data_IF_255359445823
#
_entry.id   IF_255359445823
#
_cell.length_a   1.000
_cell.length_b   1.000
_cell.length_c   1.000
_cell.angle_alpha   90.00
_cell.angle_beta   90.00
_cell.angle_gamma   90.00
#
_symmetry.space_group_name_H-M   'P 1'
#
loop_
_entity.id
_entity.type
_entity.pdbx_description
1 polymer ?
#
# COMPACT_ATOMS: atom_id res chain seq x y z
N UNK A 1 17.76 -5.22 -15.12
CA UNK A 1 16.89 -6.41 -13.75
C UNK A 1 16.47 -5.63 -12.81
N UNK A 2 15.40 -5.53 -12.40
CA UNK A 2 14.57 -5.26 -10.76
C UNK A 2 15.15 -5.93 -9.72
N UNK A 3 15.73 -5.27 -8.81
CA UNK A 3 15.87 -5.75 -7.10
C UNK A 3 14.98 -6.60 -6.72
N UNK A 4 15.01 -7.55 -6.29
CA UNK A 4 14.58 -8.15 -4.96
C UNK A 4 14.88 -8.79 -4.19
N UNK A 5 14.15 -7.81 -3.08
CA UNK A 5 14.47 -8.25 -1.59
C UNK A 5 13.29 -8.95 -1.01
N UNK A 6 13.65 -10.03 -0.80
CA UNK A 6 12.95 -11.46 0.59
C UNK A 6 13.27 -10.94 1.69
N UNK A 7 11.77 -10.73 2.38
CA UNK A 7 12.05 -10.52 4.15
C UNK A 7 12.68 -11.59 4.82
N UNK A 8 13.64 -11.20 5.55
CA UNK A 8 14.40 -11.97 6.12
C UNK A 8 13.66 -12.82 7.28
N UNK A 9 13.29 -14.09 7.80
CA UNK A 9 13.29 -14.69 8.78
C UNK A 9 14.18 -14.23 10.01
N UNK A 10 13.21 -14.15 11.42
CA UNK A 10 14.17 -13.81 12.50
C UNK A 10 13.30 -14.42 13.57
N UNK A 11 14.10 -14.54 15.06
CA UNK A 11 13.22 -15.44 15.87
C UNK A 11 12.28 -14.19 16.61
N UNK A 12 10.99 -15.19 16.68
CA UNK A 12 9.99 -14.10 17.23
C UNK A 12 9.93 -13.38 18.62
N UNK A 13 10.04 -12.28 18.49
CA UNK A 13 10.04 -11.53 20.02
C UNK A 13 8.87 -11.51 20.50
N UNK A 14 9.09 -11.63 21.84
CA UNK A 14 7.59 -12.30 23.10
C UNK A 14 6.39 -10.54 22.35
N UNK A 15 7.03 -9.92 22.15
CA UNK A 15 6.40 -8.99 22.24
C UNK A 15 5.33 -8.59 20.65
N UNK A 16 5.74 -9.01 19.72
CA UNK A 16 5.09 -9.33 18.20
C UNK A 16 4.48 -11.01 18.76
N UNK A 17 4.96 -11.91 19.87
CA UNK A 17 3.82 -13.17 20.02
C UNK A 17 2.61 -12.61 20.39
N UNK A 18 2.75 -11.85 21.28
CA UNK A 18 1.39 -11.33 22.12
C UNK A 18 0.58 -10.32 21.10
N UNK A 19 1.51 -9.27 20.40
CA UNK A 19 0.41 -8.44 19.12
C UNK A 19 0.06 -9.25 18.43
N UNK A 20 0.38 -9.92 17.73
CA UNK A 20 0.39 -11.03 16.66
C UNK A 20 -0.80 -11.93 17.06
N UNK A 21 -0.60 -12.04 18.65
CA UNK A 21 -2.21 -13.24 18.70
C UNK A 21 -3.09 -13.08 18.75
N UNK A 22 -4.37 -13.97 18.04
CA UNK A 22 -5.55 -14.21 18.02
C UNK A 22 -6.55 -13.81 19.31
N UNK A 23 -7.34 -12.29 19.02
CA UNK A 23 -8.04 -12.08 19.75
C UNK A 23 -8.93 -13.44 20.28
N UNK A 24 -9.25 -13.84 21.89
CA UNK A 24 -10.12 -14.97 21.77
C UNK A 24 -8.65 -15.75 22.30
N UNK A 25 -7.57 -16.09 21.73
CA UNK A 25 -6.60 -17.42 22.46
C UNK A 25 -6.21 -17.42 23.63
N UNK A 26 -6.56 -18.50 24.02
CA UNK A 26 -6.59 -18.57 25.89
C UNK A 26 -4.95 -18.63 26.15
N UNK A 27 -5.37 -17.50 28.09
CA UNK A 27 -4.46 -17.20 28.37
C UNK A 27 -2.95 -18.19 28.35
N UNK A 28 -3.05 -19.76 28.64
CA UNK A 28 -2.15 -20.70 28.45
C UNK A 28 -2.00 -20.96 27.40
N UNK A 29 -2.70 -20.77 26.41
CA UNK A 29 -2.01 -20.98 25.13
C UNK A 29 -1.31 -19.48 24.48
N UNK A 30 -1.42 -18.68 24.56
CA UNK A 30 -0.66 -17.17 24.80
C UNK A 30 0.79 -17.73 25.44
N UNK A 31 0.73 -18.17 26.98
CA UNK A 31 1.68 -18.42 27.23
C UNK A 31 2.90 -19.56 26.88
N UNK A 32 2.29 -20.18 26.32
CA UNK A 32 2.73 -21.59 25.41
C UNK A 32 3.37 -21.04 24.24
N UNK A 33 2.56 -20.04 24.01
CA UNK A 33 2.90 -19.04 22.13
C UNK A 33 4.38 -18.39 22.43
N UNK A 34 4.38 -17.45 23.87
CA UNK A 34 5.29 -16.54 23.88
C UNK A 34 6.38 -17.69 24.56
N UNK A 35 6.05 -18.40 25.67
CA UNK A 35 7.12 -19.85 25.75
C UNK A 35 8.29 -20.32 24.31
N UNK A 36 7.43 -20.68 23.36
CA UNK A 36 7.57 -20.85 21.86
C UNK A 36 8.31 -19.78 21.47
N UNK A 37 9.11 -18.87 21.60
CA UNK A 37 9.97 -17.61 21.45
C UNK A 37 11.06 -17.86 21.09
N UNK A 38 11.20 -18.75 22.91
CA UNK A 38 13.00 -19.24 23.09
C UNK A 38 13.29 -20.26 22.60
N UNK A 39 12.42 -20.93 21.69
CA UNK A 39 12.88 -22.52 21.29
C UNK A 39 13.70 -22.89 19.58
N UNK A 40 12.55 -21.83 18.84
CA UNK A 40 12.93 -21.89 17.86
C UNK A 40 12.10 -21.22 16.86
N UNK A 41 10.97 -20.89 17.30
CA UNK A 41 9.77 -19.51 16.67
C UNK A 41 9.90 -19.23 15.26
N UNK A 42 10.58 -18.90 14.59
CA UNK A 42 10.57 -17.78 13.08
C UNK A 42 9.69 -17.14 12.75
N UNK A 43 9.41 -15.63 12.56
CA UNK A 43 8.69 -15.04 11.87
C UNK A 43 9.89 -13.70 10.53
N UNK A 44 9.20 -13.17 10.03
CA UNK A 44 9.48 -12.19 9.25
C UNK A 44 9.05 -11.07 9.22
N UNK A 45 9.11 -9.98 10.17
CA UNK A 45 8.53 -8.58 10.69
C UNK A 45 9.17 -7.57 9.17
N UNK A 46 8.19 -7.24 9.04
CA UNK A 46 9.05 -4.80 8.00
C UNK A 46 8.40 -4.39 8.71
N UNK A 47 8.98 -2.92 9.02
CA UNK A 47 8.07 -2.08 9.35
C UNK A 47 8.40 -0.95 7.91
N UNK A 48 7.07 -0.14 8.27
CA UNK A 48 7.22 1.36 6.86
C UNK A 48 6.25 2.23 8.11
N UNK A 49 7.04 3.23 7.62
CA UNK A 49 6.21 4.44 8.21
C UNK A 49 4.83 4.47 7.31
N UNK A 50 4.96 4.33 6.01
CA UNK A 50 3.57 4.60 4.86
C UNK A 50 3.93 3.29 4.67
N UNK A 51 2.14 2.72 4.24
CA UNK A 51 1.52 1.71 3.18
C UNK A 51 0.52 2.48 2.25
N UNK A 52 1.13 2.50 0.93
CA UNK A 52 0.30 3.01 -0.14
C UNK A 52 -0.76 1.73 -1.13
N UNK A 53 -1.68 1.74 -0.61
CA UNK A 53 -2.59 0.37 -1.22
C UNK A 53 -3.15 0.65 -2.28
N UNK A 54 -3.31 0.02 -3.44
CA UNK A 54 -4.26 0.52 -4.53
C UNK A 54 -3.84 0.37 -5.72
N UNK A 55 -4.74 0.19 -6.49
CA UNK A 55 -4.35 0.23 -8.07
C UNK A 55 -4.28 1.39 -9.08
N UNK A 56 -3.85 2.46 -8.21
CA UNK A 56 -3.94 3.74 -9.17
C UNK A 56 -2.10 3.83 -9.14
N UNK A 57 -1.38 3.35 -10.08
CA UNK A 57 0.29 3.88 -10.22
C UNK A 57 1.04 5.09 -10.16
N UNK A 58 -0.10 6.41 -10.60
CA UNK A 58 0.02 7.65 -10.42
C UNK A 58 0.64 8.31 -9.24
N UNK A 59 -0.68 8.06 -8.72
CA UNK A 59 -0.89 8.50 -7.69
C UNK A 59 -0.31 8.24 -6.74
N UNK A 60 -0.07 6.76 -6.21
CA UNK A 60 0.75 5.99 -5.79
C UNK A 60 2.14 6.18 -5.47
N UNK A 61 2.86 6.72 -7.08
CA UNK A 61 4.12 7.03 -7.04
C UNK A 61 4.35 8.26 -6.21
N UNK A 62 3.55 9.18 -6.65
CA UNK A 62 3.69 10.56 -6.31
C UNK A 62 3.40 10.42 -4.51
N UNK A 63 1.84 10.28 -3.68
CA UNK A 63 2.08 9.89 -2.92
C UNK A 63 3.35 9.07 -2.04
N UNK A 64 3.71 8.26 -2.63
CA UNK A 64 5.02 7.50 -2.21
C UNK A 64 6.33 9.06 -2.40
N UNK A 65 6.59 9.25 -3.46
CA UNK A 65 7.97 10.19 -3.57
C UNK A 65 7.70 11.42 -2.33
N UNK A 66 6.85 12.05 -2.16
CA UNK A 66 6.32 12.86 -1.38
C UNK A 66 6.83 12.40 0.11
N UNK A 67 6.49 11.49 0.53
CA UNK A 67 6.55 10.63 1.66
C UNK A 67 8.30 10.20 1.83
N UNK A 68 8.70 10.17 0.94
CA UNK A 68 9.98 9.64 1.04
C UNK A 68 10.70 10.15 0.84
N UNK A 69 10.51 11.69 -0.05
CA UNK A 69 11.36 13.22 0.39
C UNK A 69 11.79 13.59 2.01
N UNK A 70 10.37 13.04 3.14
CA UNK A 70 10.44 13.66 3.81
C UNK A 70 11.18 12.13 5.08
N UNK A 71 11.37 11.48 4.62
CA UNK A 71 12.40 11.05 5.48
C UNK A 71 11.38 9.33 5.51
N UNK A 72 10.62 8.96 4.84
CA UNK A 72 9.93 7.82 5.42
C UNK A 72 10.36 6.93 4.57
N UNK A 73 10.15 5.45 5.08
CA UNK A 73 10.22 4.37 4.58
C UNK A 73 8.47 4.04 4.29
N UNK A 74 8.31 3.97 2.39
CA UNK A 74 7.29 3.53 2.24
C UNK A 74 7.47 2.31 1.35
N UNK A 75 6.25 1.49 1.68
CA UNK A 75 6.01 0.59 0.57
C UNK A 75 4.53 0.65 -0.03
N UNK A 76 4.82 0.64 -1.51
CA UNK A 76 3.75 0.16 -2.05
C UNK A 76 3.64 -0.90 -2.38
N UNK A 77 1.68 -0.71 -1.72
CA UNK A 77 1.18 -2.73 -1.52
C UNK A 77 0.34 -2.56 -3.28
N UNK A 78 0.51 -3.01 -4.68
CA UNK A 78 -0.29 -3.06 -5.52
C UNK A 78 -1.73 -3.56 -4.66
N UNK A 79 -2.67 -3.67 -4.31
CA UNK A 79 -4.43 -3.75 -4.08
C UNK A 79 -5.01 -3.77 -5.13
N UNK A 80 -5.54 -5.18 -5.30
CA UNK A 80 -6.64 -4.99 -6.06
C UNK A 80 -7.82 -5.64 -5.90
N UNK A 81 -9.15 -5.67 -6.99
CA UNK A 81 -9.89 -6.49 -6.38
C UNK A 81 -9.83 -7.27 -6.61
N UNK A 82 -10.63 -8.46 -5.44
CA UNK A 82 -10.87 -9.85 -5.39
C UNK A 82 -12.47 -9.91 -6.69
N UNK A 83 -12.72 -11.48 -7.32
CA UNK A 83 -13.76 -11.37 -8.18
C UNK A 83 -14.97 -11.31 -7.64
N UNK A 84 -15.07 -10.80 -6.04
CA UNK A 84 -16.62 -10.66 -5.23
C UNK A 84 -16.66 -9.23 -5.05
N UNK A 85 -15.41 -8.56 -5.17
CA UNK A 85 -15.57 -6.88 -5.25
C UNK A 85 -15.74 -6.23 -6.86
N UNK A 86 -16.04 -7.04 -7.73
CA UNK A 86 -16.08 -6.79 -9.19
C UNK A 86 -17.25 -7.81 -9.77
N UNK A 87 -18.25 -7.33 -10.75
CA UNK A 87 -18.44 -5.85 -11.03
C UNK A 87 -18.82 -4.85 -10.14
N UNK A 88 -18.51 -3.38 -9.48
CA UNK A 88 -19.08 -2.98 -8.87
C UNK A 88 -19.44 -1.46 -9.47
N UNK A 89 -20.23 -0.38 -9.28
CA UNK A 89 -20.49 0.59 -9.91
C UNK A 89 -18.67 1.67 -9.38
N UNK A 90 -18.63 1.80 -8.50
CA UNK A 90 -17.56 2.61 -7.45
C UNK A 90 -16.00 2.31 -8.42
N UNK A 91 -16.02 0.94 -8.62
CA UNK A 91 -14.98 0.16 -8.94
C UNK A 91 -15.11 0.75 -10.79
N UNK A 92 -15.48 1.23 -11.43
CA UNK A 92 -16.61 0.51 -12.57
C UNK A 92 -15.73 2.10 -13.16
N UNK A 93 -16.54 3.03 -12.46
CA UNK A 93 -16.39 4.55 -12.57
C UNK A 93 -14.61 4.91 -12.46
N UNK A 94 -14.09 4.15 -11.16
CA UNK A 94 -12.87 4.14 -10.59
C UNK A 94 -11.57 4.04 -12.00
N UNK A 95 -11.68 2.96 -12.20
CA UNK A 95 -10.71 2.13 -13.50
C UNK A 95 -10.94 2.72 -15.06
N UNK A 96 -12.20 2.96 -15.24
CA UNK A 96 -12.28 4.26 -16.31
C UNK A 96 -11.93 5.58 -16.19
N UNK A 97 -11.26 5.89 -15.31
CA UNK A 97 -11.25 7.07 -14.70
C UNK A 97 -9.45 7.34 -14.94
N UNK A 98 -8.84 5.96 -14.43
CA UNK A 98 -7.58 6.07 -14.27
C UNK A 98 -7.18 6.05 -15.99
N UNK A 99 -7.50 5.35 -16.83
CA UNK A 99 -6.78 5.50 -18.05
C UNK A 99 -6.96 6.24 -18.85
N UNK A 100 -8.14 7.08 -18.68
CA UNK A 100 -9.14 7.81 -20.19
C UNK A 100 -8.43 9.44 -19.25
N UNK A 101 -8.05 9.65 -18.31
CA UNK A 101 -7.73 11.07 -17.93
C UNK A 101 -6.50 11.68 -18.15
N UNK A 102 -5.31 10.67 -18.11
CA UNK A 102 -4.37 11.55 -17.79
C UNK A 102 -3.96 13.17 -18.86
N UNK A 103 -4.42 14.33 -18.64
CA UNK A 103 -4.29 15.55 -19.07
C UNK A 103 -3.11 15.91 -18.90
N UNK A 104 -2.54 17.49 -19.87
CA UNK A 104 -1.81 18.24 -19.29
C UNK A 104 -1.64 18.69 -17.38
N UNK A 105 -2.95 19.41 -16.95
CA UNK A 105 -3.56 19.81 -15.82
C UNK A 105 -3.19 18.52 -14.56
N UNK A 106 -3.01 17.13 -15.09
CA UNK A 106 -2.37 16.04 -14.34
C UNK A 106 -0.47 16.12 -14.26
N UNK A 107 -0.94 16.43 -15.30
CA UNK A 107 0.92 16.44 -15.72
C UNK A 107 1.27 18.03 -14.41
N UNK A 108 0.60 18.98 -14.62
CA UNK A 108 0.95 20.31 -13.98
C UNK A 108 1.03 19.88 -12.37
N UNK A 109 -0.17 19.61 -12.14
CA UNK A 109 0.16 19.04 -10.75
C UNK A 109 0.83 18.53 -9.85
N UNK A 110 1.35 17.06 -10.66
CA UNK A 110 2.20 16.38 -10.21
C UNK A 110 3.31 16.88 -9.96
N UNK A 111 3.74 17.83 -11.44
CA UNK A 111 4.82 18.91 -11.65
C UNK A 111 5.08 19.47 -10.18
N UNK A 112 4.10 20.40 -9.66
CA UNK A 112 3.90 21.21 -8.48
C UNK A 112 4.55 20.47 -6.89
N UNK A 113 4.04 19.15 -7.47
CA UNK A 113 4.51 18.71 -5.94
C UNK A 113 6.06 17.44 -6.42
N UNK A 114 6.18 17.53 -7.38
CA UNK A 114 7.47 16.79 -7.37
C UNK A 114 9.28 17.85 -7.94
N UNK A 115 9.00 19.04 -8.34
CA UNK A 115 9.74 19.89 -9.22
C UNK A 115 9.83 19.30 -10.79
N UNK A 116 9.43 18.14 -11.69
CA UNK A 116 9.27 17.82 -12.34
C UNK A 116 7.88 17.54 -13.61
N UNK A 117 8.20 18.79 -14.68
CA UNK A 117 7.34 18.61 -16.04
C UNK A 117 7.31 16.98 -16.20
N UNK A 118 5.66 16.62 -16.43
CA UNK A 118 5.18 15.69 -17.17
C UNK A 118 4.44 15.56 -18.38
N UNK A 119 4.80 15.07 -19.66
CA UNK A 119 3.79 15.61 -20.59
C UNK A 119 2.91 14.33 -21.67
N UNK A 120 3.54 13.11 -20.43
CA UNK A 120 2.44 12.04 -21.07
C UNK A 120 1.97 11.03 -19.85
N UNK A 121 1.28 10.16 -19.72
CA UNK A 121 1.38 9.21 -18.54
C UNK A 121 2.59 8.53 -18.68
N UNK A 122 3.15 7.85 -19.55
CA UNK A 122 4.52 7.44 -20.19
C UNK A 122 5.29 8.06 -18.96
N UNK A 123 5.89 9.30 -19.66
CA UNK A 123 6.87 10.32 -19.26
C UNK A 123 6.81 10.63 -17.52
N UNK A 124 5.38 10.34 -16.97
CA UNK A 124 5.08 10.59 -15.53
C UNK A 124 5.41 9.05 -14.89
N UNK A 125 5.21 8.34 -15.10
CA UNK A 125 5.24 6.91 -14.84
C UNK A 125 6.37 6.34 -14.50
N UNK A 126 7.26 7.26 -15.71
CA UNK A 126 9.02 6.62 -15.61
C UNK A 126 9.62 7.71 -14.95
N UNK A 127 9.21 8.86 -14.94
CA UNK A 127 9.80 9.68 -14.02
C UNK A 127 9.45 9.40 -12.43
N UNK A 128 8.54 9.05 -12.59
CA UNK A 128 8.36 9.51 -10.77
C UNK A 128 8.64 8.17 -10.02
N UNK A 129 9.04 6.84 -10.88
CA UNK A 129 9.59 5.97 -10.55
C UNK A 129 11.26 6.05 -10.24
N UNK A 130 12.05 6.43 -10.86
CA UNK A 130 13.18 7.06 -11.04
C UNK A 130 13.30 7.72 -9.66
N UNK A 131 12.56 9.05 -9.61
CA UNK A 131 12.13 9.59 -8.18
C UNK A 131 12.30 8.62 -7.13
N UNK A 132 11.43 7.77 -7.19
CA UNK A 132 10.74 6.89 -6.38
C UNK A 132 12.96 5.85 -5.70
N UNK A 133 12.87 5.74 -6.95
CA UNK A 133 14.26 5.16 -6.85
C UNK A 133 15.56 5.89 -6.40
N UNK A 134 15.12 6.75 -6.69
CA UNK A 134 16.15 8.05 -5.76
C UNK A 134 16.31 8.25 -4.79
N UNK A 135 15.11 7.87 -3.93
CA UNK A 135 15.10 8.49 -2.23
C UNK A 135 15.68 6.91 -1.30
N UNK A 136 15.74 5.94 -2.40
CA UNK A 136 15.86 4.78 -1.56
C UNK A 136 15.36 4.22 -0.73
N UNK A 137 14.41 4.70 -0.75
CA UNK A 137 13.19 4.26 0.23
C UNK A 137 11.19 3.92 0.26
N UNK A 138 11.46 3.75 -1.27
CA UNK A 138 10.16 3.15 -1.57
C UNK A 138 10.50 1.65 -2.48
N UNK A 139 9.47 0.83 -1.33
CA UNK A 139 10.08 -0.51 -2.09
C UNK A 139 8.37 -0.81 -2.41
N UNK A 140 8.07 -1.48 -3.39
CA UNK A 140 7.06 -2.40 -4.03
C UNK A 140 6.86 -3.89 -3.69
N UNK A 141 5.59 -4.19 -3.17
CA UNK A 141 5.35 -5.51 -3.13
C UNK A 141 5.66 -6.18 -4.35
N UNK A 142 5.56 -7.02 -4.46
CA UNK A 142 6.02 -7.92 -6.17
C UNK A 142 4.39 -8.87 -6.00
N UNK A 143 4.02 -9.62 -5.18
CA UNK A 143 3.08 -10.73 -5.85
C UNK A 143 2.51 -11.19 -4.90
N UNK A 144 2.58 -10.31 -3.64
CA UNK A 144 1.42 -10.71 -2.31
C UNK A 144 0.81 -9.55 -2.39
N UNK A 145 -0.71 -10.10 -1.69
CA UNK A 145 -1.54 -8.90 -1.47
C UNK A 145 -1.61 -8.92 0.36
N UNK A 146 -2.18 -7.69 0.52
CA UNK A 146 -2.18 -7.29 2.10
C UNK A 146 -3.21 -8.00 2.63
N UNK A 147 -3.69 -7.97 3.86
CA UNK A 147 -4.73 -8.09 4.94
C UNK A 147 -4.82 -7.21 5.97
N UNK A 148 -5.72 -6.81 6.46
CA UNK A 148 -5.38 -5.89 7.89
C UNK A 148 -6.07 -6.96 8.81
N UNK A 149 -5.60 -6.47 10.07
CA UNK A 149 -5.66 -7.82 10.65
C UNK A 149 -6.46 -7.12 11.92
N UNK A 150 -7.65 -6.13 11.67
CA UNK A 150 -8.79 -5.99 12.37
C UNK A 150 -9.82 -7.11 12.79
N UNK A 151 -10.18 -6.94 14.40
CA UNK A 151 -10.99 -7.73 14.64
C UNK A 151 -10.70 -9.22 15.02
N UNK A 152 -9.03 -9.92 14.52
CA UNK A 152 -8.77 -10.96 14.59
C UNK A 152 -7.49 -11.08 15.36
N UNK A 153 -6.59 -10.00 15.71
CA UNK A 153 -5.14 -9.94 16.65
C UNK A 153 -5.46 -9.30 18.17
N UNK A 154 -4.29 -9.35 18.70
CA UNK A 154 -4.44 -8.79 20.14
C UNK A 154 -4.23 -7.27 20.02
N UNK A 155 -3.54 -7.02 19.08
CA UNK A 155 -2.81 -5.60 18.92
C UNK A 155 -4.08 -4.96 17.71
N UNK A 156 -4.89 -3.82 18.33
CA UNK A 156 -5.80 -3.53 17.63
C UNK A 156 -5.74 -2.42 17.00
N UNK A 157 -5.11 -1.98 16.65
CA UNK A 157 -4.75 -0.84 15.80
C UNK A 157 -5.03 -0.81 14.63
N UNK A 158 -5.05 -2.05 13.66
CA UNK A 158 -4.83 -2.52 12.62
C UNK A 158 -3.92 -1.93 11.66
N UNK A 159 -2.52 -1.42 12.64
CA UNK A 159 -1.39 -1.33 12.11
C UNK A 159 -0.89 -2.44 11.39
N UNK A 160 -0.87 -3.58 11.56
CA UNK A 160 -0.19 -4.89 11.22
C UNK A 160 -1.35 -5.64 10.29
N UNK A 161 -0.70 -5.74 8.86
CA UNK A 161 -0.98 -6.37 7.47
C UNK A 161 0.07 -7.58 7.61
N UNK A 162 -0.93 -8.39 6.86
CA UNK A 162 -0.39 -10.25 6.25
C UNK A 162 -0.30 -9.68 5.42
N UNK A 163 0.30 -11.41 5.62
CA UNK A 163 0.31 -11.53 3.69
C UNK A 163 -0.77 -12.79 3.20
N UNK A 164 -1.73 -12.44 2.35
CA UNK A 164 -2.55 -13.57 1.63
C UNK A 164 -1.78 -14.32 0.93
N UNK A 165 -1.77 -15.57 1.28
CA UNK A 165 -1.94 -17.07 0.31
C UNK A 165 -1.47 -17.00 -1.15
N UNK A 166 -0.83 -17.14 -1.95
CA UNK A 166 -0.40 -17.04 -3.45
C UNK A 166 -1.88 -17.86 -3.38
N UNK A 167 -2.48 -17.96 -4.44
CA UNK A 167 -3.39 -19.03 -5.44
C UNK A 167 -4.78 -18.78 -4.98
N UNK A 168 -5.00 -17.80 -3.99
CA UNK A 168 -6.53 -18.03 -3.58
C UNK A 168 -7.23 -16.53 -4.42
N UNK A 169 -6.24 -15.61 -4.83
CA UNK A 169 -7.04 -14.80 -5.27
C UNK A 169 -5.41 -14.08 -6.77
N UNK A 170 -6.07 -13.80 -7.82
CA UNK A 170 -5.50 -13.33 -8.95
C UNK A 170 -5.64 -11.67 -9.39
N UNK A 171 -5.39 -11.23 -8.65
CA UNK A 171 -5.25 -9.36 -8.62
C UNK A 171 -5.31 -9.09 -10.44
N UNK A 172 -6.07 -8.60 -10.47
CA UNK A 172 -5.91 -7.82 -11.76
C UNK A 172 -6.07 -6.74 -11.88
N UNK A 173 -4.58 -6.12 -11.58
CA UNK A 173 -3.72 -5.29 -11.21
C UNK A 173 -3.43 -4.54 -12.59
N UNK A 174 -3.69 -2.89 -12.66
CA UNK A 174 -3.47 -1.98 -13.66
C UNK A 174 -2.00 -2.80 -14.56
N UNK A 175 -1.47 -2.88 -15.40
CA UNK A 175 -0.69 -3.08 -16.26
C UNK A 175 0.16 -2.44 -16.33
N UNK A 176 0.41 -0.62 -15.93
CA UNK A 176 1.14 0.18 -15.47
C UNK A 176 2.07 -0.46 -14.05
N UNK A 177 1.83 -0.81 -13.29
CA UNK A 177 2.29 -1.70 -12.12
C UNK A 177 3.65 -2.42 -12.70
N UNK A 178 3.70 -2.82 -14.06
CA UNK A 178 4.35 -3.96 -14.46
C UNK A 178 5.69 -3.14 -14.65
N UNK A 179 5.80 -1.82 -15.29
CA UNK A 179 6.56 -0.67 -15.42
C UNK A 179 6.94 -0.53 -13.58
N UNK A 180 6.69 0.10 -12.70
CA UNK A 180 7.00 -0.04 -11.42
C UNK A 180 7.66 -0.85 -10.70
N UNK A 181 7.18 -1.93 -10.75
CA UNK A 181 7.92 -3.08 -10.37
C UNK A 181 9.39 -3.64 -11.20
N UNK A 182 9.92 -2.77 -12.21
CA UNK A 182 10.87 -3.08 -12.96
C UNK A 182 11.96 -1.54 -12.67
N UNK A 183 11.23 -0.99 -12.29
CA UNK A 183 12.17 0.36 -11.79
C UNK A 183 12.30 0.23 -10.15
N UNK A 184 11.90 -0.35 -9.34
CA UNK A 184 11.59 0.02 -7.75
C UNK A 184 12.35 -1.57 -7.20
N UNK A 185 12.39 -1.40 -6.25
CA UNK A 185 12.78 -2.67 -4.88
C UNK A 185 11.86 -3.55 -4.66
N UNK A 186 12.04 -4.86 -5.37
CA UNK A 186 10.57 -5.57 -4.98
C UNK A 186 10.59 -6.57 -3.95
N UNK A 187 9.62 -5.88 -2.74
CA UNK A 187 9.29 -6.73 -1.67
C UNK A 187 8.75 -8.05 -1.65
N UNK A 188 9.59 -9.11 -1.49
CA UNK A 188 8.84 -10.68 -1.62
C UNK A 188 9.25 -11.30 -0.14
N UNK A 189 7.92 -11.57 0.31
CA UNK A 189 7.73 -12.73 1.09
C UNK A 189 8.18 -13.86 1.22
N UNK A 190 8.99 -14.76 2.10
CA UNK A 190 9.39 -16.15 1.69
C UNK A 190 7.98 -17.00 1.45
N UNK A 191 6.72 -17.17 2.41
CA UNK A 191 6.03 -17.78 2.60
C UNK A 191 6.41 -18.79 3.47
N UNK A 192 7.10 -19.34 4.02
CA UNK A 192 7.75 -20.39 4.78
C UNK A 192 7.17 -20.47 6.58
N UNK A 193 7.08 -19.38 7.32
CA UNK A 193 6.50 -18.76 8.44
C UNK A 193 5.46 -17.73 8.39
N UNK A 194 4.80 -17.28 9.89
CA UNK A 194 4.38 -15.95 9.77
C UNK A 194 5.10 -14.53 9.35
N UNK A 195 4.53 -13.89 8.28
CA UNK A 195 4.99 -13.02 7.76
C UNK A 195 4.29 -11.53 8.10
N UNK A 196 4.62 -10.62 8.66
CA UNK A 196 3.55 -9.37 8.43
C UNK A 196 4.46 -8.00 8.44
N UNK A 197 3.87 -7.22 8.07
CA UNK A 197 4.12 -5.72 7.76
C UNK A 197 3.19 -4.73 8.95
N UNK A 198 4.22 -4.10 9.74
CA UNK A 198 3.83 -3.47 10.37
C UNK A 198 4.04 -1.55 9.98
N UNK A 199 2.88 -1.14 9.77
CA UNK A 199 2.58 0.41 8.90
C UNK A 199 1.74 1.41 10.12
N UNK A 200 2.79 2.23 9.85
CA UNK A 200 2.47 3.18 11.06
C UNK A 200 0.81 4.05 10.74
N UNK A 201 1.29 4.38 9.05
CA UNK A 201 -0.09 5.06 8.36
C UNK A 201 -0.46 4.29 7.45
N UNK A 202 -1.49 4.27 6.60
CA UNK A 202 -1.78 3.83 5.60
C UNK A 202 -2.90 4.95 4.91
N UNK A 203 -2.68 4.58 3.34
CA UNK A 203 -3.16 5.35 2.57
C UNK A 203 -3.68 4.41 1.68
N UNK A 204 -4.73 5.00 1.26
CA UNK A 204 -5.70 3.94 0.24
C UNK A 204 -5.43 4.84 -1.45
N UNK A 205 -5.39 4.47 -2.85
CA UNK A 205 -5.84 5.87 -4.16
C UNK A 205 -6.47 4.83 -4.13
N UNK A 206 -7.03 3.83 -3.84
CA UNK A 206 -8.91 3.15 -4.86
C UNK A 206 -9.47 2.65 -3.53
N UNK A 207 -10.47 2.64 -3.85
CA UNK A 207 -11.74 2.09 -2.65
C UNK A 207 -11.25 0.70 -2.18
N UNK A 208 -11.17 0.86 -0.59
CA UNK A 208 -10.39 -0.66 -0.73
C UNK A 208 -11.02 -1.78 -0.71
N UNK A 209 -10.00 -2.72 -0.84
CA UNK A 209 -10.17 -4.56 -1.24
C UNK A 209 -11.15 -4.87 0.17
N UNK A 210 -12.11 -5.86 0.11
CA UNK A 210 -12.41 -6.82 1.06
C UNK A 210 -11.58 -7.30 2.21
N UNK A 211 -10.47 -7.15 2.06
CA UNK A 211 -9.08 -7.39 2.73
C UNK A 211 -8.43 -6.26 3.38
N UNK A 212 -8.92 -5.14 3.08
CA UNK A 212 -8.23 -3.71 3.72
C UNK A 212 -10.24 -2.88 4.38
N UNK A 213 -9.42 -2.72 5.52
CA UNK A 213 -10.68 -2.05 6.27
C UNK A 213 -10.28 -0.22 5.58
N UNK A 214 -11.30 0.29 5.23
CA UNK A 214 -10.93 1.34 5.24
C UNK A 214 -10.77 2.61 6.04
N UNK A 215 -11.47 2.03 7.40
CA UNK A 215 -11.41 2.98 8.40
C UNK A 215 -9.96 2.91 8.55
N UNK A 216 -8.83 2.18 8.60
CA UNK A 216 -7.47 2.27 9.26
C UNK A 216 -7.15 3.29 7.98
N UNK A 217 -7.24 3.87 7.41
CA UNK A 217 -6.03 4.60 6.25
C UNK A 217 -6.92 5.77 5.71
N UNK A 218 -6.09 6.62 4.99
CA UNK A 218 -6.90 7.50 4.55
C UNK A 218 -7.20 7.18 3.04
N UNK A 219 -8.40 7.68 2.49
CA UNK A 219 -8.32 7.04 1.13
C UNK A 219 -8.03 8.54 0.44
N UNK A 220 -6.61 8.87 -0.49
CA UNK A 220 -6.43 9.51 -1.28
C UNK A 220 -7.26 9.02 -2.85
N UNK A 221 -8.00 10.00 -3.01
CA UNK A 221 -9.12 9.69 -4.36
C UNK A 221 -8.14 9.45 -6.12
N UNK A 222 -8.96 10.27 -7.00
CA UNK A 222 -8.03 9.79 -8.00
C UNK A 222 -7.13 11.03 -8.72
N UNK A 223 -6.02 10.66 -9.40
CA UNK A 223 -5.15 12.05 -9.79
C UNK A 223 -6.58 12.90 -10.82
N UNK A 224 -6.87 14.12 -10.74
CA UNK A 224 -7.55 14.62 -11.25
C UNK A 224 -7.34 16.41 -10.72
N UNK A 225 -7.67 16.98 -11.66
CA UNK A 225 -7.49 18.40 -11.76
C UNK A 225 -9.24 19.19 -11.15
N UNK A 226 -10.18 17.97 -11.15
CA UNK A 226 -11.25 18.87 -10.57
C UNK A 226 -12.53 17.79 -9.77
N UNK A 227 -13.05 17.87 -8.78
CA UNK A 227 -14.08 17.27 -8.43
C UNK A 227 -15.09 16.27 -9.50
N UNK A 228 -15.42 15.42 -9.58
CA UNK A 228 -16.51 14.92 -10.37
C UNK A 228 -18.02 15.07 -9.61
N UNK A 229 -18.86 15.94 -10.53
CA UNK A 229 -20.23 15.99 -9.75
C UNK A 229 -21.42 14.54 -9.71
N UNK A 230 -20.45 13.44 -10.58
CA UNK A 230 -21.32 12.80 -10.27
C UNK A 230 -21.09 11.35 -9.09
N UNK A 231 -20.31 11.90 -8.38
CA UNK A 231 -19.26 11.31 -6.93
C UNK A 231 -19.86 11.75 -5.95
N UNK A 232 -20.52 12.76 -5.71
CA UNK A 232 -21.13 13.63 -4.60
C UNK A 232 -20.35 14.59 -3.90
N UNK A 233 -20.67 15.10 -3.04
CA UNK A 233 -20.05 15.79 -1.99
C UNK A 233 -19.29 14.89 -0.79
N UNK A 234 -19.42 13.50 -0.63
CA UNK A 234 -19.12 13.21 0.41
C UNK A 234 -17.76 12.60 -0.09
N UNK A 235 -17.31 12.52 -1.31
CA UNK A 235 -15.74 11.80 -2.09
C UNK A 235 -14.87 12.75 -1.96
N UNK A 236 -14.73 13.27 -0.48
CA UNK A 236 -13.67 14.48 0.31
C UNK A 236 -12.39 14.50 -0.40
N UNK A 237 -11.82 13.19 -1.20
CA UNK A 237 -10.65 13.23 -2.02
C UNK A 237 -10.19 13.28 -3.15
N UNK A 238 -10.82 14.37 -4.03
CA UNK A 238 -10.90 14.29 -5.02
C UNK A 238 -9.32 15.16 -5.86
N UNK A 239 -8.59 16.00 -5.31
CA UNK A 239 -7.36 15.48 -5.62
C UNK A 239 -6.16 16.17 -5.10
N UNK A 240 -4.85 15.15 -6.14
CA UNK A 240 -4.21 14.92 -5.82
C UNK A 240 -3.48 16.19 -5.06
N UNK A 241 -3.55 17.35 -5.54
CA UNK A 241 -3.04 18.40 -4.40
C UNK A 241 -3.44 18.78 -3.38
N UNK A 242 -4.24 18.60 -2.92
CA UNK A 242 -5.70 18.75 -1.71
C UNK A 242 -5.11 17.97 -0.92
N UNK A 243 -4.95 16.74 -1.35
CA UNK A 243 -4.68 15.31 -0.61
C UNK A 243 -3.66 15.41 -0.04
N UNK A 244 -2.63 15.49 -1.02
CA UNK A 244 -0.65 15.41 -0.47
C UNK A 244 -0.87 16.73 0.51
N UNK A 245 -1.42 18.03 0.38
CA UNK A 245 -0.86 18.89 0.94
C UNK A 245 -1.73 18.65 2.17
N UNK A 246 -2.52 17.85 2.47
CA UNK A 246 -3.38 17.24 3.86
C UNK A 246 -2.26 15.98 4.53
N UNK A 247 -1.61 15.08 3.14
CA UNK A 247 -0.98 14.07 3.59
C UNK A 247 0.43 14.92 4.52
N UNK A 248 1.45 15.84 3.93
CA UNK A 248 2.31 15.86 4.14
C UNK A 248 2.66 17.22 5.46
N UNK A 249 1.49 17.93 5.37
CA UNK A 249 0.73 19.03 6.60
C UNK A 249 0.58 18.62 7.75
N UNK A 250 0.52 16.92 7.87
CA UNK A 250 -0.11 16.41 8.73
C UNK A 250 1.20 15.71 10.03
N UNK A 251 2.84 16.51 9.97
CA UNK A 251 3.59 16.17 10.62
C UNK A 251 3.45 16.77 12.04
#
# INVERSE_FOLDING_TARGET
>A
MAVIRTVKLRRFQVLDALHTAPIGMPWIRLLMRMAGTFHDSLYARERYDLVVAGDDPVVSLCVAYCSARAGNRVLLAPDSLSVEDWPSESWSRYVAGVCAQFGSEVGDAIASLTGVEFSSLRSAITGLVELCAQTGRVEVLQEDLLQTSLGHIRESRGRTLFCLSPGRHNPTLNPLWRLVRSGLVNLRFNRQEVEFIHANRLVFTTPASRYMDPALGDLVGQARSAPNPQLGESSRAEDIISIMTTLVGRD
#
